data_IF_993214004219
#
_entry.id   IF_993214004219
#
_cell.length_a   1.000
_cell.length_b   1.000
_cell.length_c   1.000
_cell.angle_alpha   90.00
_cell.angle_beta   90.00
_cell.angle_gamma   90.00
#
_symmetry.space_group_name_H-M   'P 1'
#
loop_
_entity.id
_entity.type
_entity.pdbx_description
1 polymer ?
#
# COMPACT_ATOMS: atom_id res chain seq x y z
N UNK A 1 -7.43 -13.06 8.33
CA UNK A 1 -6.35 -13.35 8.99
C UNK A 1 -6.24 -14.66 8.22
N UNK A 2 -5.02 -14.75 8.50
CA UNK A 2 -3.66 -16.67 7.80
C UNK A 2 -3.50 -17.03 8.80
N UNK A 3 -2.90 -18.27 8.41
CA UNK A 3 -2.42 -18.99 8.86
C UNK A 3 -1.13 -20.08 8.05
N UNK A 4 -0.36 -21.26 9.05
CA UNK A 4 -0.02 -21.97 8.45
C UNK A 4 -0.44 -23.37 9.05
N UNK A 5 -1.19 -24.32 9.01
CA UNK A 5 -1.67 -25.64 9.32
C UNK A 5 -0.80 -26.69 9.17
N UNK A 6 0.11 -26.59 8.43
CA UNK A 6 0.89 -27.42 8.04
C UNK A 6 1.94 -27.18 7.29
N UNK A 7 3.20 -27.84 7.56
CA UNK A 7 4.78 -27.75 6.40
C UNK A 7 4.44 -27.56 5.08
N UNK A 8 5.06 -26.21 5.03
CA UNK A 8 4.68 -25.80 3.42
C UNK A 8 2.94 -25.30 2.87
N UNK A 9 2.42 -25.04 4.18
CA UNK A 9 0.83 -24.49 3.75
C UNK A 9 0.99 -23.29 4.27
N UNK A 10 -0.14 -22.24 3.48
CA UNK A 10 -0.42 -20.81 3.84
C UNK A 10 -1.76 -21.09 3.72
N UNK A 11 -2.14 -20.38 4.46
CA UNK A 11 -4.27 -20.38 4.14
C UNK A 11 -4.51 -18.96 4.61
N UNK A 12 -5.55 -18.49 4.00
CA UNK A 12 -6.31 -16.97 4.45
C UNK A 12 -7.90 -17.23 3.95
N UNK A 13 -8.22 -16.60 4.91
CA UNK A 13 -9.48 -16.76 5.43
C UNK A 13 -10.20 -15.42 4.41
N UNK A 14 -10.52 -15.71 3.74
CA UNK A 14 -11.52 -14.21 2.66
C UNK A 14 -12.72 -13.54 3.12
N UNK A 15 -13.79 -14.36 4.18
CA UNK A 15 -14.58 -14.03 4.15
C UNK A 15 -15.38 -14.87 5.57
N UNK A 16 -16.40 -14.11 6.27
CA UNK A 16 -16.35 -14.42 7.00
C UNK A 16 -18.07 -14.56 7.55
N UNK A 17 -19.43 -15.65 7.36
CA UNK A 17 -20.93 -15.52 7.63
C UNK A 17 -20.78 -16.62 9.12
N UNK A 18 -21.14 -15.79 9.88
CA UNK A 18 -22.00 -17.12 11.55
C UNK A 18 -22.88 -16.63 11.66
N UNK A 19 -23.97 -17.65 12.00
CA UNK A 19 -25.25 -17.78 12.30
C UNK A 19 -25.90 -17.18 14.02
N UNK A 20 -24.66 -17.42 14.70
CA UNK A 20 -25.17 -17.15 16.04
C UNK A 20 -23.79 -15.54 16.73
N UNK A 21 -24.61 -15.00 17.68
CA UNK A 21 -23.86 -14.05 18.27
C UNK A 21 -22.45 -14.73 19.04
N UNK A 22 -21.17 -14.12 19.33
CA UNK A 22 -20.50 -14.82 20.24
C UNK A 22 -20.04 -14.51 21.59
N UNK A 23 -21.46 -13.64 21.93
CA UNK A 23 -21.49 -13.40 23.53
C UNK A 23 -20.46 -12.08 23.99
N UNK A 24 -19.66 -11.50 23.62
CA UNK A 24 -19.05 -10.49 23.83
C UNK A 24 -19.61 -9.38 24.08
N UNK A 25 -20.78 -8.72 23.60
CA UNK A 25 -21.67 -7.74 23.76
C UNK A 25 -21.72 -7.20 22.50
N UNK A 26 -22.58 -7.29 21.41
CA UNK A 26 -22.25 -6.87 19.98
C UNK A 26 -23.72 -7.61 19.95
N UNK A 27 -23.70 -8.68 20.49
CA UNK A 27 -25.92 -8.83 20.29
C UNK A 27 -26.06 -9.19 19.19
N UNK A 28 -24.97 -9.65 18.55
CA UNK A 28 -25.92 -9.91 16.77
C UNK A 28 -24.76 -11.02 16.26
N UNK A 29 -25.16 -11.97 15.59
CA UNK A 29 -24.65 -12.87 14.64
C UNK A 29 -23.92 -11.90 13.52
N UNK A 30 -22.28 -12.43 13.31
CA UNK A 30 -21.43 -11.85 12.14
C UNK A 30 -22.34 -12.41 10.84
N UNK A 31 -23.82 -11.43 10.09
CA UNK A 31 -24.38 -12.25 9.09
C UNK A 31 -24.71 -10.64 8.46
N UNK A 32 -24.01 -10.41 7.52
CA UNK A 32 -23.99 -9.66 6.49
C UNK A 32 -24.82 -9.64 5.13
N UNK A 33 -25.79 -8.74 5.01
CA UNK A 33 -26.83 -9.21 3.73
C UNK A 33 -26.85 -7.78 3.10
N UNK A 34 -26.92 -7.75 2.04
CA UNK A 34 -27.56 -7.12 0.68
C UNK A 34 -28.37 -7.06 -0.27
N UNK A 35 -29.49 -6.71 -0.16
CA UNK A 35 -30.50 -6.68 -0.63
C UNK A 35 -31.18 -8.11 -0.91
N UNK A 36 -31.24 -8.29 0.66
CA UNK A 36 -31.66 -9.99 0.98
C UNK A 36 -31.10 -11.28 0.61
N UNK A 37 -29.79 -10.60 0.27
CA UNK A 37 -28.86 -12.14 -0.01
C UNK A 37 -27.64 -11.61 0.73
N UNK A 38 -26.56 -13.02 0.98
CA UNK A 38 -25.78 -12.86 1.74
C UNK A 38 -24.18 -12.15 1.09
N UNK A 39 -23.69 -10.83 1.97
CA UNK A 39 -23.11 -10.15 1.24
C UNK A 39 -21.51 -11.02 0.32
N UNK A 40 -21.51 -9.99 -0.68
CA UNK A 40 -20.43 -10.69 -1.35
C UNK A 40 -19.34 -9.67 -1.80
N UNK A 41 -18.22 -10.12 -1.48
CA UNK A 41 -17.21 -9.45 -0.96
C UNK A 41 -16.43 -9.67 -2.28
N UNK A 42 -15.46 -8.70 -3.09
CA UNK A 42 -14.42 -8.66 -3.92
C UNK A 42 -12.94 -8.31 -3.35
N UNK A 43 -12.14 -9.22 -3.60
CA UNK A 43 -10.15 -8.76 -2.93
C UNK A 43 -9.83 -9.13 -4.06
N UNK A 44 -8.68 -8.66 -4.26
CA UNK A 44 -7.53 -9.27 -5.05
C UNK A 44 -6.16 -9.51 -4.14
N UNK A 45 -5.57 -10.85 -4.16
CA UNK A 45 -4.49 -11.43 -3.40
C UNK A 45 -3.38 -11.16 -4.38
N UNK A 46 -1.85 -10.71 -3.88
CA UNK A 46 -1.00 -10.83 -4.28
C UNK A 46 0.09 -12.13 -3.98
N UNK A 47 0.53 -13.23 -4.79
CA UNK A 47 1.27 -14.31 -3.99
C UNK A 47 2.91 -13.76 -4.70
N UNK A 48 3.76 -13.42 -3.96
CA UNK A 48 5.10 -13.89 -4.91
C UNK A 48 6.04 -14.82 -4.35
N UNK A 49 7.01 -14.86 -4.57
CA UNK A 49 7.86 -16.19 -4.78
C UNK A 49 9.24 -16.17 -5.10
N UNK A 50 10.28 -16.88 -4.05
CA UNK A 50 11.52 -16.34 -4.17
C UNK A 50 11.73 -16.27 -5.84
N UNK A 51 11.67 -16.52 -6.39
CA UNK A 51 12.02 -16.71 -8.18
C UNK A 51 12.27 -15.34 -9.13
N UNK A 52 11.05 -14.42 -8.42
CA UNK A 52 11.24 -12.80 -9.18
C UNK A 52 12.19 -12.14 -8.06
N UNK A 53 12.93 -12.33 -7.14
CA UNK A 53 13.95 -11.51 -6.79
C UNK A 53 15.68 -11.61 -8.04
N UNK A 54 15.62 -10.39 -7.96
CA UNK A 54 16.86 -10.26 -8.53
C UNK A 54 17.72 -9.92 -7.48
N UNK A 55 19.44 -9.53 -7.97
CA UNK A 55 20.61 -9.45 -7.45
C UNK A 55 20.16 -8.18 -6.66
N UNK A 56 19.89 -7.31 -7.57
CA UNK A 56 19.88 -5.86 -6.97
C UNK A 56 18.12 -5.17 -5.87
N UNK A 57 17.14 -6.67 -6.22
CA UNK A 57 16.46 -6.22 -5.14
C UNK A 57 15.93 -7.87 -4.73
N UNK A 58 15.98 -8.49 -3.37
CA UNK A 58 15.74 -9.64 -2.90
C UNK A 58 14.54 -9.71 -2.38
N UNK A 59 13.84 -10.66 -2.19
CA UNK A 59 12.55 -11.05 -1.59
C UNK A 59 11.61 -9.84 -0.44
N UNK A 60 12.63 -9.39 0.46
CA UNK A 60 12.48 -8.12 1.34
C UNK A 60 12.08 -6.88 0.59
N UNK A 61 13.23 -7.04 -0.56
CA UNK A 61 13.05 -5.43 -1.77
C UNK A 61 11.84 -5.59 -2.05
N UNK A 62 10.99 -7.09 -2.89
CA UNK A 62 9.94 -7.25 -3.26
C UNK A 62 8.32 -6.87 -2.44
N UNK A 63 8.86 -7.94 -1.61
CA UNK A 63 7.76 -7.63 -0.70
C UNK A 63 7.38 -6.26 -0.31
N UNK A 64 8.50 -5.30 0.50
CA UNK A 64 8.36 -4.31 0.65
C UNK A 64 7.72 -3.01 -0.29
N UNK A 65 8.14 -2.82 -1.31
CA UNK A 65 8.55 -2.36 -2.77
C UNK A 65 6.77 -2.10 -3.11
N UNK A 66 6.46 -3.95 -3.00
CA UNK A 66 5.05 -4.53 -3.66
C UNK A 66 3.80 -3.93 -2.69
N UNK A 67 4.37 -3.82 -1.20
CA UNK A 67 3.45 -3.54 0.05
C UNK A 67 2.93 -2.47 -0.43
N UNK A 68 3.91 -1.34 -0.67
CA UNK A 68 3.42 -0.19 -0.66
C UNK A 68 2.59 0.57 -1.98
N UNK A 69 3.45 -0.29 -3.02
CA UNK A 69 2.65 0.13 -4.39
C UNK A 69 1.27 -0.41 -4.15
N UNK A 70 0.67 -1.36 -3.34
CA UNK A 70 -0.28 -1.80 -3.54
C UNK A 70 -1.40 -1.15 -2.12
N UNK A 71 -0.68 -0.54 -1.94
CA UNK A 71 -1.23 0.44 -0.33
C UNK A 71 -1.53 1.71 -0.46
N UNK A 72 -0.69 2.14 -1.78
CA UNK A 72 -0.70 3.50 -2.00
C UNK A 72 -0.90 3.70 -3.88
N UNK A 73 -1.50 3.27 -4.20
CA UNK A 73 -1.85 2.90 -5.78
C UNK A 73 -2.19 4.48 -5.99
N UNK A 74 -1.82 5.15 -7.38
CA UNK A 74 -1.95 6.53 -8.20
C UNK A 74 -3.63 6.84 -8.02
N UNK A 75 -3.91 8.03 -7.64
CA UNK A 75 -5.50 8.39 -7.77
C UNK A 75 -5.59 8.91 -9.31
N UNK A 76 -6.47 8.39 -9.72
CA UNK A 76 -6.98 8.37 -11.22
C UNK A 76 -7.91 9.34 -11.29
N UNK A 77 -7.96 10.41 -12.01
CA UNK A 77 -8.70 11.15 -12.07
C UNK A 77 -9.11 11.79 -13.90
N UNK A 78 -10.50 11.98 -13.69
CA UNK A 78 -11.30 12.10 -14.85
C UNK A 78 -11.63 13.90 -14.93
N UNK A 79 -11.14 14.53 -16.27
CA UNK A 79 -12.07 16.00 -16.28
C UNK A 79 -12.53 15.28 -18.02
N UNK A 80 -13.86 16.46 -18.07
CA UNK A 80 -14.61 16.62 -19.30
C UNK A 80 -13.79 17.25 -20.07
N UNK A 81 -13.13 16.97 -21.22
CA UNK A 81 -12.68 17.48 -22.49
C UNK A 81 -13.12 17.70 -23.98
N UNK A 82 -13.02 18.11 -24.67
CA UNK A 82 -13.26 18.81 -26.03
C UNK A 82 -11.97 18.47 -26.62
N UNK A 83 -10.88 18.63 -25.62
CA UNK A 83 -9.39 18.81 -26.66
C UNK A 83 -8.86 17.46 -27.15
N UNK A 84 -7.99 17.54 -28.17
CA UNK A 84 -7.19 15.73 -28.58
C UNK A 84 -6.71 15.76 -27.33
N UNK A 85 -6.00 14.46 -27.15
CA UNK A 85 -4.72 14.13 -26.18
C UNK A 85 -3.68 14.99 -26.58
N UNK A 86 -2.90 15.46 -27.57
CA UNK A 86 -2.04 16.05 -28.12
C UNK A 86 -2.15 17.33 -27.60
N UNK A 87 -3.19 18.10 -27.64
CA UNK A 87 -3.29 19.34 -28.04
C UNK A 87 -3.51 19.31 -25.84
N UNK A 88 -4.18 18.63 -25.26
CA UNK A 88 -3.92 18.73 -23.51
C UNK A 88 -2.55 18.63 -22.97
N UNK A 89 -1.71 17.88 -23.33
CA UNK A 89 -0.56 17.38 -23.18
C UNK A 89 0.48 18.77 -23.43
N UNK A 90 -0.09 19.29 -24.67
CA UNK A 90 1.21 20.65 -25.04
C UNK A 90 0.58 21.52 -24.06
N UNK A 91 -0.72 21.87 -24.06
CA UNK A 91 -1.58 23.12 -23.30
C UNK A 91 -1.45 23.13 -21.74
N UNK A 92 -1.17 22.28 -21.45
CA UNK A 92 -1.42 21.99 -19.76
C UNK A 92 0.36 21.33 -19.25
N UNK A 93 0.55 21.31 -17.88
CA UNK A 93 1.36 20.75 -17.12
C UNK A 93 0.84 19.99 -16.66
N UNK A 94 1.29 18.48 -17.19
CA UNK A 94 0.81 17.11 -16.76
C UNK A 94 1.67 16.51 -15.95
N UNK A 95 2.69 17.13 -14.82
CA UNK A 95 3.76 16.70 -14.60
C UNK A 95 4.09 17.66 -13.03
N UNK A 96 4.04 17.27 -11.80
CA UNK A 96 4.47 18.10 -10.77
C UNK A 96 5.21 17.24 -9.98
N UNK A 97 6.41 17.79 -9.03
CA UNK A 97 6.63 16.68 -7.95
C UNK A 97 7.22 18.55 -7.12
N UNK A 98 7.02 18.12 -5.90
CA UNK A 98 7.86 19.10 -4.83
C UNK A 98 9.21 18.41 -4.45
N UNK A 99 9.56 17.62 -4.40
CA UNK A 99 10.85 17.14 -4.34
C UNK A 99 11.86 17.75 -6.08
N UNK A 100 13.29 18.08 -4.99
CA UNK A 100 14.61 18.22 -5.85
C UNK A 100 15.24 16.85 -6.55
N UNK A 101 14.67 16.17 -5.39
CA UNK A 101 15.64 14.71 -5.86
C UNK A 101 14.84 13.56 -5.30
N UNK A 102 14.63 12.34 -6.02
CA UNK A 102 13.72 11.48 -5.64
C UNK A 102 14.77 10.95 -4.10
N UNK A 103 13.57 10.00 -2.82
CA UNK A 103 13.73 10.24 -1.64
C UNK A 103 14.85 8.56 -1.94
N UNK A 104 15.61 8.31 -1.53
CA UNK A 104 16.40 6.62 -1.25
C UNK A 104 15.44 5.87 -1.21
N UNK A 105 15.76 4.96 -1.79
CA UNK A 105 14.69 3.65 -2.44
C UNK A 105 14.35 2.71 -1.26
N UNK A 106 15.28 2.96 0.52
CA UNK A 106 14.73 3.04 1.58
C UNK A 106 13.87 3.60 2.18
N UNK A 107 13.87 4.72 2.28
CA UNK A 107 12.95 5.82 2.93
C UNK A 107 11.20 6.21 1.99
N UNK A 108 10.70 5.96 2.94
CA UNK A 108 9.14 6.13 2.45
C UNK A 108 8.78 7.67 3.23
N UNK A 109 7.35 8.51 3.10
CA UNK A 109 7.20 9.69 2.94
C UNK A 109 5.65 9.07 3.83
N UNK A 110 5.85 8.77 4.94
CA UNK A 110 4.81 7.95 5.53
C UNK A 110 3.34 9.36 6.13
N UNK A 111 4.04 10.97 6.16
CA UNK A 111 3.20 11.78 6.18
C UNK A 111 4.18 13.37 5.52
N UNK A 112 2.98 13.81 5.16
CA UNK A 112 3.02 15.25 4.98
C UNK A 112 1.84 16.15 5.04
N UNK A 113 1.81 16.96 5.91
CA UNK A 113 0.17 17.14 6.42
C UNK A 113 0.65 18.69 7.10
N UNK A 114 -0.33 19.85 6.80
CA UNK A 114 -0.27 21.22 7.11
C UNK A 114 -0.91 20.95 8.40
N UNK A 115 -0.27 21.36 9.90
CA UNK A 115 -0.12 21.57 10.87
C UNK A 115 -0.24 22.95 11.75
N UNK A 116 0.17 23.38 12.51
CA UNK A 116 -0.16 24.31 13.56
C UNK A 116 0.53 25.54 13.54
N UNK A 117 -0.07 26.66 12.79
CA UNK A 117 0.56 28.14 12.63
C UNK A 117 1.27 28.03 11.41
N UNK A 118 1.11 27.31 10.35
CA UNK A 118 1.30 27.37 9.46
C UNK A 118 2.78 26.61 8.90
N UNK A 119 2.57 25.88 10.07
CA UNK A 119 3.99 24.39 10.35
C UNK A 119 2.99 23.31 9.15
N UNK A 120 4.46 22.85 9.06
CA UNK A 120 4.27 21.17 8.16
C UNK A 120 4.47 19.88 9.83
N UNK A 121 3.73 18.82 9.33
CA UNK A 121 4.05 17.50 10.24
C UNK A 121 4.48 16.61 8.53
N UNK A 122 5.96 16.42 9.15
CA UNK A 122 6.98 15.32 8.01
C UNK A 122 7.44 14.31 8.38
N UNK A 123 6.67 13.47 8.56
CA UNK A 123 7.08 11.62 9.07
C UNK A 123 7.51 10.87 7.64
N UNK A 124 9.16 10.25 7.64
CA UNK A 124 9.74 9.28 7.31
C UNK A 124 10.25 8.45 8.24
N UNK A 125 10.12 7.01 7.36
CA UNK A 125 10.13 5.84 7.69
C UNK A 125 11.32 5.15 6.98
N UNK A 126 11.86 4.30 7.48
CA UNK A 126 12.51 3.43 6.93
C UNK A 126 11.78 1.68 6.75
N UNK A 127 11.94 1.65 5.28
CA UNK A 127 11.03 0.58 5.22
C UNK A 127 11.54 -0.85 5.13
N UNK A 128 12.58 -0.47 5.43
CA UNK A 128 13.47 -2.08 5.80
C UNK A 128 13.46 -2.14 7.20
N UNK A 129 13.29 -3.77 7.89
CA UNK A 129 14.47 -4.12 8.79
C UNK A 129 15.99 -4.32 9.01
N UNK A 130 16.70 -4.49 10.01
CA UNK A 130 17.77 -4.70 10.24
C UNK A 130 17.83 -6.06 9.24
N UNK A 131 18.89 -6.03 8.60
CA UNK A 131 19.76 -7.30 7.80
C UNK A 131 18.62 -7.80 6.73
N UNK A 132 17.40 -7.57 6.60
CA UNK A 132 16.28 -7.54 5.47
C UNK A 132 16.92 -7.74 4.20
N UNK A 133 17.32 -7.05 3.71
CA UNK A 133 17.80 -6.42 2.74
C UNK A 133 19.48 -6.24 2.20
N UNK A 134 19.96 -6.55 1.67
CA UNK A 134 21.47 -6.02 1.09
C UNK A 134 21.21 -4.65 0.75
N UNK A 135 22.10 -3.55 0.89
CA UNK A 135 22.33 -2.44 0.86
C UNK A 135 20.94 -1.50 1.04
N UNK A 136 20.26 -2.23 0.96
CA UNK A 136 18.70 -1.54 1.44
C UNK A 136 18.14 -1.12 2.84
N UNK A 137 18.75 -1.92 3.60
CA UNK A 137 18.78 -2.21 5.29
C UNK A 137 19.63 -1.41 5.70
N UNK A 138 20.94 -0.84 5.08
CA UNK A 138 21.29 0.30 5.85
C UNK A 138 21.49 1.76 6.16
N UNK A 139 21.99 2.28 7.22
CA UNK A 139 21.46 3.30 7.54
C UNK A 139 21.88 4.20 7.02
N UNK A 140 20.86 5.51 6.51
CA UNK A 140 20.40 6.74 5.58
C UNK A 140 20.52 8.01 6.42
N UNK A 141 21.10 8.77 5.94
CA UNK A 141 21.07 10.03 6.21
C UNK A 141 20.28 10.97 5.09
N UNK A 142 19.23 11.68 5.41
CA UNK A 142 18.63 12.80 4.44
C UNK A 142 19.03 13.99 4.61
N UNK A 143 19.13 14.84 3.27
CA UNK A 143 19.11 16.70 3.45
C UNK A 143 17.51 17.05 3.14
N UNK A 144 16.62 17.78 3.84
CA UNK A 144 15.59 18.10 3.49
C UNK A 144 16.05 19.70 2.95
N UNK A 145 17.07 20.66 2.62
CA UNK A 145 17.18 21.43 2.68
C UNK A 145 17.82 21.94 0.57
#
# INVERSE_FOLDING_TARGET
GGSSLGEGHMELMVHRRLLHDDAFGVGEPLNETAFDHGLVVRGTHYLTYSYLATPECDFGCLHRRLGEEVMLQPIISFSKTSMSAYDWKTTFNNKWTGLKSSLPPSVHLLTLEPWTDGSLLLRLEHMFEAEETSGLSDPVTLNLQ
#
